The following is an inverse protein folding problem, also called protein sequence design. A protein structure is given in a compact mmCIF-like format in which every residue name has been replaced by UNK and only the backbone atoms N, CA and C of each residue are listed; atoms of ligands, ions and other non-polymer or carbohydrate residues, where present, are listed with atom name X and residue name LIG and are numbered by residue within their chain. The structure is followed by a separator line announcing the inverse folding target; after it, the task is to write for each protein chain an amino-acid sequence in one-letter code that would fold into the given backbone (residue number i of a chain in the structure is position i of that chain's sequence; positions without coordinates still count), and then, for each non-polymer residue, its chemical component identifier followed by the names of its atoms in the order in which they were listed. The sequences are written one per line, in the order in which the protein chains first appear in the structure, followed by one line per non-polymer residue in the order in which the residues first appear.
data_IF_976257823556
#
_entry.id   IF_976257823556
#
_cell.length_a   1.000
_cell.length_b   1.000
_cell.length_c   1.000
_cell.angle_alpha   90.00
_cell.angle_beta   90.00
_cell.angle_gamma   90.00
#
_symmetry.space_group_name_H-M   'P 1'
#
loop_
_entity.id
_entity.type
_entity.pdbx_description
1 polymer ?
#
# COMPACT_ATOMS: atom_id res chain seq x y z
N UNK A 1 11.54 -2.22 -14.43
CA UNK A 1 10.13 -2.04 -13.79
C UNK A 1 10.51 -1.39 -11.87
N UNK A 2 10.80 -2.35 -11.22
CA UNK A 2 10.87 -2.39 -9.77
C UNK A 2 12.19 -1.98 -9.03
N UNK A 3 12.91 -1.06 -9.90
CA UNK A 3 14.23 -0.25 -9.73
C UNK A 3 14.36 0.29 -8.63
N UNK A 4 13.09 1.22 -8.61
CA UNK A 4 13.41 2.26 -7.77
C UNK A 4 12.84 1.44 -6.14
N UNK A 5 12.16 0.11 -5.79
CA UNK A 5 11.55 -0.04 -5.11
C UNK A 5 12.28 -0.61 -3.63
N UNK A 6 12.59 -0.24 -2.56
CA UNK A 6 13.14 -0.86 -1.35
C UNK A 6 12.68 -2.30 -1.84
N UNK A 7 14.13 -3.14 -1.11
CA UNK A 7 13.65 -4.96 -1.03
C UNK A 7 12.30 -5.30 -0.08
N UNK A 8 11.90 -4.44 0.77
CA UNK A 8 10.87 -4.44 1.56
C UNK A 8 9.49 -4.36 0.79
N UNK A 9 9.41 -3.11 -0.17
CA UNK A 9 8.20 -2.78 -1.07
C UNK A 9 8.48 -4.30 -1.93
N UNK A 10 9.42 -4.32 -2.40
CA UNK A 10 9.75 -5.37 -3.59
C UNK A 10 8.76 -6.92 -2.82
N UNK A 11 9.24 -7.51 -1.62
CA UNK A 11 8.42 -8.15 -1.02
C UNK A 11 6.98 -8.10 -0.71
N UNK A 12 6.16 -6.91 -0.36
CA UNK A 12 4.96 -7.00 -0.42
C UNK A 12 4.43 -6.76 -1.91
N UNK A 13 5.34 -6.86 -3.18
CA UNK A 13 4.59 -6.29 -3.97
C UNK A 13 4.17 -7.96 -4.28
N UNK A 14 5.33 -8.78 -4.23
CA UNK A 14 5.30 -10.41 -4.18
C UNK A 14 3.74 -11.18 -3.71
N UNK A 15 4.07 -10.91 -2.36
CA UNK A 15 2.83 -10.95 -1.56
C UNK A 15 1.19 -10.59 -1.73
N UNK A 16 1.12 -9.15 -2.59
CA UNK A 16 0.02 -8.73 -3.01
C UNK A 16 -0.20 -9.48 -4.34
N UNK A 17 0.68 -10.24 -5.05
CA UNK A 17 0.70 -10.95 -5.91
C UNK A 17 -0.53 -12.27 -5.19
N UNK A 18 -0.03 -12.97 -4.23
CA UNK A 18 -0.17 -13.76 -3.50
C UNK A 18 -1.98 -13.84 -3.39
N UNK A 19 -2.11 -12.55 -2.51
CA UNK A 19 -3.43 -12.04 -2.14
C UNK A 19 -4.57 -12.46 -3.69
N UNK A 20 -3.91 -11.64 -4.17
CA UNK A 20 -5.00 -11.58 -5.33
C UNK A 20 -5.24 -13.05 -5.95
N UNK A 21 -4.22 -14.01 -5.99
CA UNK A 21 -4.19 -15.14 -5.98
C UNK A 21 -5.38 -16.06 -5.08
N UNK A 22 -4.98 -15.70 -3.99
CA UNK A 22 -6.06 -16.50 -2.94
C UNK A 22 -7.71 -15.99 -3.52
N UNK A 23 -7.53 -15.13 -3.90
CA UNK A 23 -9.05 -14.65 -3.61
C UNK A 23 -9.94 -14.97 -5.03
N UNK A 24 -8.93 -15.26 -5.91
CA UNK A 24 -9.14 -15.44 -7.72
C UNK A 24 -9.51 -14.44 -8.37
N UNK A 25 -8.91 -13.24 -8.02
CA UNK A 25 -9.34 -12.01 -8.48
C UNK A 25 -8.48 -11.82 -10.34
N UNK A 26 -8.66 -11.50 -11.11
CA UNK A 26 -8.51 -11.06 -12.16
C UNK A 26 -7.35 -10.69 -12.33
N UNK A 27 -7.06 -9.09 -11.96
CA UNK A 27 -5.94 -8.25 -10.85
C UNK A 27 -5.22 -8.10 -10.41
N UNK A 28 -4.29 -7.69 -9.75
CA UNK A 28 -3.72 -7.16 -8.58
C UNK A 28 -3.96 -5.80 -8.55
N UNK A 29 -4.70 -5.45 -7.80
CA UNK A 29 -5.09 -3.89 -7.33
C UNK A 29 -4.61 -3.09 -6.24
N UNK A 30 -4.60 -2.04 -5.92
CA UNK A 30 -4.49 -1.12 -4.56
C UNK A 30 -5.13 -2.34 -3.46
N UNK A 31 -5.68 -2.98 -3.62
CA UNK A 31 -6.80 -3.12 -2.35
C UNK A 31 -5.56 -4.58 -2.13
N UNK A 32 -4.99 -5.39 -2.80
CA UNK A 32 -4.10 -6.85 -3.01
C UNK A 32 -2.86 -6.05 -2.62
N UNK A 33 -2.30 -5.01 -2.57
CA UNK A 33 -1.06 -4.40 -1.96
C UNK A 33 -1.15 -3.96 -0.54
N UNK A 34 -2.74 -3.10 -0.51
CA UNK A 34 -2.82 -2.81 0.81
C UNK A 34 -3.36 -4.24 2.32
N UNK A 35 -3.92 -5.19 1.61
CA UNK A 35 -3.72 -6.46 2.36
C UNK A 35 -2.66 -6.49 2.68
N UNK A 36 -1.04 -6.96 2.06
CA UNK A 36 0.05 -7.07 2.11
C UNK A 36 0.50 -6.57 2.79
N UNK A 37 0.40 -5.33 2.54
CA UNK A 37 1.24 -3.61 3.64
C UNK A 37 0.55 -4.50 5.03
N UNK A 38 -0.69 -4.56 5.33
CA UNK A 38 -1.32 -5.38 6.38
C UNK A 38 -0.39 -6.58 7.22
N UNK A 39 -0.21 -6.85 6.35
CA UNK A 39 0.31 -8.63 6.90
C UNK A 39 1.87 -8.37 6.76
N UNK A 40 2.47 -8.14 5.83
CA UNK A 40 3.93 -8.11 5.88
C UNK A 40 4.73 -6.76 6.03
N UNK A 41 4.17 -5.41 6.52
CA UNK A 41 5.28 -4.62 6.90
C UNK A 41 4.82 -4.04 8.21
N UNK A 42 5.46 -3.62 9.20
CA UNK A 42 5.57 -3.35 10.34
C UNK A 42 4.49 -1.77 10.31
N UNK A 43 3.94 -1.23 9.85
CA UNK A 43 2.86 -0.27 9.19
C UNK A 43 1.68 -0.68 9.77
N UNK A 44 1.37 -2.26 9.99
CA UNK A 44 0.50 -2.68 10.62
C UNK A 44 0.05 -1.72 11.98
N UNK A 45 1.04 -1.46 12.75
CA UNK A 45 0.74 -1.01 13.93
C UNK A 45 0.07 0.15 13.80
N UNK A 46 0.62 1.12 12.87
CA UNK A 46 -0.16 2.20 13.08
C UNK A 46 -0.97 2.17 12.31
N UNK A 47 -1.36 1.25 11.32
CA UNK A 47 -3.20 0.63 10.60
C UNK A 47 -4.37 0.66 11.50
N UNK A 48 -3.49 -0.12 12.39
CA UNK A 48 -4.32 -0.66 13.84
C UNK A 48 -4.34 0.48 14.63
N UNK A 49 -3.92 1.83 15.00
CA UNK A 49 -4.31 2.77 15.57
C UNK A 49 -5.85 3.61 14.86
N UNK A 50 -5.57 3.35 13.38
CA UNK A 50 -6.80 3.85 13.04
C UNK A 50 -7.52 2.64 12.66
N UNK A 51 -7.57 1.67 13.28
CA UNK A 51 -8.91 0.54 13.47
C UNK A 51 -8.43 -0.40 11.75
N UNK A 52 -7.83 0.17 11.10
CA UNK A 52 -7.81 -1.08 10.29
C UNK A 52 -6.87 -1.87 10.45
N UNK A 53 -7.20 -2.97 10.15
CA UNK A 53 -6.45 -4.65 10.52
C UNK A 53 -6.87 -5.25 9.01
N UNK A 54 -6.18 -6.70 9.07
CA UNK A 54 -5.95 -7.49 7.59
C UNK A 54 -7.18 -7.72 7.87
N UNK A 55 -7.60 -8.68 8.48
CA UNK A 55 -8.98 -9.36 8.62
C UNK A 55 -10.19 -8.49 8.08
N UNK A 56 -10.26 -7.71 9.03
CA UNK A 56 -11.21 -6.38 8.48
C UNK A 56 -11.73 -5.88 7.04
N UNK A 57 -10.31 -5.33 6.97
CA UNK A 57 -9.93 -4.89 5.68
C UNK A 57 -10.33 -6.30 4.58
N UNK A 58 -9.88 -7.30 4.48
CA UNK A 58 -10.04 -8.32 3.82
C UNK A 58 -11.75 -8.66 3.81
N UNK A 59 -12.68 -8.60 5.24
CA UNK A 59 -13.79 -9.20 5.01
C UNK A 59 -14.43 -8.09 4.07
N UNK A 60 -14.19 -6.92 4.32
CA UNK A 60 -14.75 -5.63 3.55
C UNK A 60 -14.59 -6.08 2.24
N UNK A 61 -13.27 -6.46 1.44
CA UNK A 61 -12.98 -6.87 0.40
C UNK A 61 -13.88 -7.31 -0.50
N UNK A 62 -13.79 -8.55 0.73
CA UNK A 62 -14.92 -10.15 -0.13
C UNK A 62 -16.12 -9.47 -0.23
N UNK A 63 -16.80 -8.85 0.61
CA UNK A 63 -17.92 -7.90 0.61
C UNK A 63 -18.64 -7.38 -0.38
N UNK A 64 -17.55 -6.27 -0.70
CA UNK A 64 -17.77 -5.62 -2.00
C UNK A 64 -17.46 -5.84 -3.76
N UNK A 65 -16.49 -6.79 -3.56
CA UNK A 65 -16.26 -7.12 -5.31
C UNK A 65 -16.43 -9.08 -4.64
N UNK A 66 -16.72 -10.06 -3.95
CA UNK A 66 -16.23 -11.18 -4.23
C UNK A 66 -15.30 -12.03 -3.62
N UNK A 67 -15.35 -13.29 -4.30
CA UNK A 67 -14.37 -14.01 -4.78
C UNK A 67 -14.37 -14.58 -5.78
N UNK A 68 -13.24 -14.78 -6.76
CA UNK A 68 -13.31 -15.00 -7.91
C UNK A 68 -13.52 -16.94 -8.19
N UNK A 69 -13.98 -17.57 -9.10
CA UNK A 69 -13.95 -19.26 -9.73
C UNK A 69 -12.86 -19.77 -10.31
N UNK A 70 -11.86 -18.42 -11.05
CA UNK A 70 -10.38 -18.85 -11.23
C UNK A 70 -9.78 -18.46 -10.85
N UNK A 71 -8.65 -19.06 -10.88
CA UNK A 71 -7.14 -18.35 -10.83
C UNK A 71 -6.37 -18.15 -12.10
N UNK A 72 -6.26 -16.48 -12.30
CA UNK A 72 -6.14 -15.72 -13.75
C UNK A 72 -4.50 -16.58 -13.45
N UNK A 73 -4.24 -17.20 -14.81
CA UNK A 73 -2.54 -17.08 -15.31
C UNK A 73 -1.75 -16.10 -15.43
N UNK A 74 -2.21 -14.85 -15.53
CA UNK A 74 -1.55 -14.01 -15.84
C UNK A 74 -1.46 -13.00 -14.30
N UNK A 75 -0.33 -12.10 -14.26
CA UNK A 75 0.00 -11.39 -13.15
C UNK A 75 -0.89 -10.30 -13.82
N UNK A 76 -1.75 -9.46 -13.91
CA UNK A 76 -1.60 -8.34 -14.64
C UNK A 76 -1.97 -7.27 -13.54
N UNK A 77 -1.80 -6.16 -13.28
CA UNK A 77 -1.76 -4.95 -12.31
C UNK A 77 -2.67 -3.77 -13.42
N UNK A 78 -3.31 -3.69 -12.51
CA UNK A 78 -4.64 -2.54 -12.54
C UNK A 78 -3.78 -1.02 -12.96
N UNK A 79 -4.45 -0.66 -13.98
CA UNK A 79 -4.36 0.73 -14.00
C UNK A 79 -4.08 1.66 -13.17
N UNK A 80 -4.83 1.87 -11.91
CA UNK A 80 -4.95 2.61 -10.77
C UNK A 80 -3.65 2.32 -9.97
N UNK A 81 -3.66 0.99 -10.25
CA UNK A 81 -1.94 0.34 -9.35
C UNK A 81 -0.71 0.98 -9.94
N UNK A 82 -0.64 0.63 -11.28
CA UNK A 82 0.27 1.20 -11.96
C UNK A 82 0.65 2.26 -11.35
N UNK A 83 -0.67 3.75 -11.53
CA UNK A 83 0.06 5.07 -11.59
C UNK A 83 -0.09 5.62 -9.86
N UNK A 84 -0.46 4.68 -9.09
CA UNK A 84 -0.07 4.66 -7.67
C UNK A 84 1.94 4.49 -7.35
N UNK A 85 2.05 3.06 -7.83
CA UNK A 85 3.31 3.02 -7.67
C UNK A 85 4.69 3.82 -9.02
N UNK A 86 3.89 4.18 -9.91
CA UNK A 86 4.68 4.95 -10.40
C UNK A 86 4.84 6.75 -9.84
N UNK A 87 3.37 7.41 -9.28
CA UNK A 87 3.51 8.15 -8.50
C UNK A 87 4.10 8.03 -7.17
N UNK A 88 4.08 7.38 -6.46
CA UNK A 88 4.87 6.57 -5.23
C UNK A 88 6.88 7.23 -5.96
N UNK A 89 7.40 6.68 -6.93
CA UNK A 89 8.65 6.66 -7.47
C UNK A 89 8.61 7.99 -7.17
N UNK A 90 7.55 9.20 -7.97
CA UNK A 90 7.92 10.44 -8.05
C UNK A 90 8.40 11.57 -6.93
N UNK A 91 7.35 11.28 -6.14
CA UNK A 91 7.12 11.04 -4.50
C UNK A 91 8.60 10.66 -3.79
N UNK A 92 8.92 10.06 -3.66
CA UNK A 92 10.26 9.30 -3.14
C UNK A 92 11.76 10.55 -3.73
N UNK A 93 11.76 10.64 -5.45
CA UNK A 93 12.47 11.75 -6.23
C UNK A 93 12.36 12.88 -5.40
N UNK A 94 11.05 13.80 -5.13
CA UNK A 94 11.03 14.72 -4.47
C UNK A 94 11.17 15.03 -3.46
N UNK A 95 11.75 13.98 -2.92
CA UNK A 95 12.04 13.59 -1.10
C UNK A 95 13.28 13.74 -0.89
N UNK A 96 14.33 13.41 -2.03
CA UNK A 96 15.53 12.81 -2.32
C UNK A 96 15.56 11.46 -1.69
N UNK A 97 14.65 11.11 -1.97
CA UNK A 97 15.05 9.42 -1.21
C UNK A 97 15.65 8.50 -2.51
N UNK A 98 16.14 7.78 -2.67
CA UNK A 98 17.00 6.82 -3.53
C UNK A 98 15.94 5.99 -4.20
N UNK A 99 14.98 5.49 -2.71
CA UNK A 99 14.31 3.80 -3.33
C UNK A 99 12.59 4.53 -2.86
N UNK A 100 11.72 4.24 -3.11
CA UNK A 100 10.06 4.05 -2.62
C UNK A 100 10.38 2.76 -1.26
N UNK A 101 9.91 3.09 -0.47
CA UNK A 101 9.49 2.86 1.27
C UNK A 101 7.92 2.38 1.31
N UNK A 102 7.85 1.45 2.24
CA UNK A 102 6.42 1.44 2.52
C UNK A 102 5.38 2.58 2.66
N UNK A 103 5.38 3.93 3.53
CA UNK A 103 4.73 4.33 4.08
C UNK A 103 4.70 5.59 2.73
N UNK A 104 5.45 5.55 1.55
CA UNK A 104 5.49 6.40 0.05
C UNK A 104 4.23 5.30 -0.06
N UNK A 105 4.17 4.75 -0.22
CA UNK A 105 2.87 3.73 -1.19
C UNK A 105 1.73 3.30 -0.45
N UNK A 106 1.90 3.90 0.56
CA UNK A 106 0.45 4.16 1.37
C UNK A 106 -0.13 5.76 1.23
N UNK A 107 1.01 6.59 1.33
CA UNK A 107 0.73 8.20 0.98
C UNK A 107 0.29 8.09 -0.61
N UNK A 108 1.07 7.40 -1.23
CA UNK A 108 0.80 7.41 -3.04
C UNK A 108 -0.87 6.76 -3.25
N UNK A 109 -1.44 5.72 -2.14
CA UNK A 109 -2.74 5.43 -2.59
C UNK A 109 -3.52 6.32 -1.74
N UNK A 110 -3.13 7.27 -0.80
CA UNK A 110 -4.11 7.86 -0.20
C UNK A 110 -4.43 9.30 -1.36
N UNK A 111 -3.16 9.54 -2.30
CA UNK A 111 -3.28 10.90 -2.86
C UNK A 111 -3.87 10.51 -4.01
N UNK A 112 -4.12 9.27 -4.29
CA UNK A 112 -4.92 8.67 -5.54
C UNK A 112 -6.52 8.97 -5.15
N UNK A 113 -6.99 9.06 -4.06
CA UNK A 113 -8.20 9.62 -3.88
C UNK A 113 -9.61 8.67 -4.70
N UNK A 114 -8.49 7.37 -5.51
CA UNK A 114 -9.68 6.26 -6.42
C UNK A 114 -8.99 5.14 -5.72
N UNK A 115 -10.19 3.84 -6.46
CA UNK A 115 -9.41 2.76 -6.40
C UNK A 115 -10.47 1.85 -5.00
N UNK A 116 -9.97 0.90 -5.36
CA UNK A 116 -11.02 -0.38 -3.67
C UNK A 116 -10.07 -0.04 -2.44
N UNK A 117 -8.61 0.50 -2.74
CA UNK A 117 -8.60 0.19 -1.24
C UNK A 117 -8.76 1.88 -0.59
N UNK A 118 -8.72 2.19 -1.27
CA UNK A 118 -9.03 4.46 -0.80
C UNK A 118 -10.61 3.97 -0.41
N UNK A 119 -11.77 3.32 -0.77
CA UNK A 119 -12.83 2.94 -0.38
C UNK A 119 -13.28 2.50 0.38
N UNK A 120 -12.47 1.34 0.63
CA UNK A 120 -12.58 0.83 1.97
C UNK A 120 -12.13 1.13 3.44
N UNK A 121 -11.37 2.52 3.13
CA UNK A 121 -10.12 3.34 4.08
C UNK A 121 -11.81 4.47 4.13
N UNK A 122 -12.87 4.49 3.74
CA UNK A 122 -13.52 5.38 3.33
C UNK A 122 -14.45 4.76 4.20
N UNK A 123 -14.91 3.51 3.89
CA UNK A 123 -15.91 3.01 4.53
C UNK A 123 -15.44 2.80 6.08
N UNK A 124 -14.81 2.51 6.49
CA UNK A 124 -14.62 2.35 7.64
C UNK A 124 -14.14 3.53 8.67
N UNK A 125 -14.69 4.73 8.44
CA UNK A 125 -14.63 6.13 8.52
C UNK A 125 -12.94 6.81 8.99
N UNK A 126 -11.86 5.96 8.25
CA UNK A 126 -10.35 6.43 8.27
C UNK A 126 -10.45 7.76 8.47
N UNK A 127 -9.93 8.55 9.32
CA UNK A 127 -9.12 9.89 9.49
C UNK A 127 -8.09 9.83 8.00
N UNK A 128 -8.17 10.19 7.00
CA UNK A 128 -7.44 10.44 6.22
C UNK A 128 -6.56 10.93 6.07
N UNK A 129 -6.97 12.67 6.80
CA UNK A 129 -5.64 13.41 6.79
C UNK A 129 -4.88 13.18 8.12
N UNK A 130 -5.05 12.49 9.34
CA UNK A 130 -4.62 11.75 10.40
C UNK A 130 -3.93 10.73 10.02
N UNK A 131 -4.42 10.02 9.52
CA UNK A 131 -3.58 8.68 8.45
C UNK A 131 -2.40 9.38 7.93
N UNK A 132 -2.30 10.06 7.29
CA UNK A 132 -1.71 10.96 6.28
C UNK A 132 -0.38 11.61 7.18
N UNK A 133 -0.71 12.28 7.78
CA UNK A 133 0.14 12.76 9.35
C UNK A 133 1.01 11.63 10.04
N UNK A 134 0.48 10.88 10.20
CA UNK A 134 0.77 9.83 11.25
C UNK A 134 2.09 9.26 9.89
N UNK A 135 1.86 8.89 8.99
CA UNK A 135 2.96 8.02 8.13
C UNK A 135 3.97 9.27 7.80
N UNK A 136 3.56 10.49 7.46
CA UNK A 136 4.50 11.39 6.84
C UNK A 136 5.55 11.63 8.51
N UNK A 137 4.63 11.75 9.54
CA UNK A 137 5.81 11.46 10.20
C UNK A 137 6.58 10.79 10.70
N UNK A 138 6.50 9.52 10.64
CA UNK A 138 7.55 8.18 10.98
C UNK A 138 8.33 8.27 9.28
N UNK A 139 8.14 8.90 8.54
CA UNK A 139 9.03 8.74 7.33
C UNK A 139 9.86 9.84 7.71
N UNK A 140 9.55 11.69 8.00
CA UNK A 140 10.31 12.58 8.79
C UNK A 140 11.32 12.14 9.41
N UNK A 141 11.10 11.16 10.33
CA UNK A 141 11.87 10.74 11.81
C UNK A 141 13.03 9.59 11.26
N UNK A 142 12.67 8.90 10.15
CA UNK A 142 13.55 7.97 9.26
C UNK A 142 14.66 9.15 8.87
N UNK A 143 14.36 9.93 8.15
CA UNK A 143 14.92 11.05 7.41
C UNK A 143 15.77 11.76 8.22
N UNK A 144 15.29 12.27 9.53
CA UNK A 144 16.09 12.91 10.33
C UNK A 144 17.19 12.40 11.34
N UNK A 145 16.79 11.17 11.34
CA UNK A 145 18.16 10.09 11.88
C UNK A 145 19.21 9.44 11.19
N UNK A 146 18.63 9.50 9.72
CA UNK A 146 19.82 9.31 8.96
C UNK A 146 20.66 11.02 8.63
N UNK A 147 20.26 12.25 8.72
CA UNK A 147 20.34 13.13 8.55
C UNK A 147 21.51 13.09 9.55
N UNK A 148 21.25 12.43 10.64
CA UNK A 148 22.06 12.86 12.65
C UNK A 148 23.37 12.02 11.96
N UNK A 149 23.16 10.81 11.41
CA UNK A 149 24.14 9.61 11.06
C UNK A 149 25.20 10.35 10.60
N UNK A 150 24.76 11.12 9.46
CA UNK A 150 25.57 11.78 8.41
C UNK A 150 26.59 13.15 8.71
N UNK A 151 26.40 13.70 9.92
CA UNK A 151 26.75 14.82 10.29
C UNK A 151 27.78 13.97 11.49
#
# INVERSE_FOLDING_TARGET
MFVNFSEEVRHILKNAEKERDDLNHPYVGSEHLFLSILKNSKLKDILKKHKVTYDKFKEKLISLVGVGSKKSKFVLYTPLLKRVLENAVIEAREENNKVVNPEIIIISILDEEDGIAYTILKSFNVNIDRLYYDLRIKKNNKNNKRKKLLL
#
